data_IF_377663973464
#
_entry.id   IF_377663973464
#
_cell.length_a   1.000
_cell.length_b   1.000
_cell.length_c   1.000
_cell.angle_alpha   90.00
_cell.angle_beta   90.00
_cell.angle_gamma   90.00
#
_symmetry.space_group_name_H-M   'P 1'
#
loop_
_entity.id
_entity.type
_entity.pdbx_description
1 polymer ?
#
# COMPACT_ATOMS: atom_id res chain seq x y z
N UNK A 1 -10.67 0.53 3.27
CA UNK A 1 -10.48 -0.14 2.09
C UNK A 1 -9.10 0.63 1.46
N UNK A 2 -8.34 -0.38 1.75
CA UNK A 2 -6.91 0.51 1.59
C UNK A 2 -6.46 -0.39 -0.47
N UNK A 3 -6.23 0.86 -0.95
CA UNK A 3 -5.63 0.57 -2.15
C UNK A 3 -4.82 1.11 -2.43
N UNK A 4 -3.13 0.33 -3.40
CA UNK A 4 -2.05 0.88 -3.23
C UNK A 4 -1.97 0.74 -4.94
N UNK A 5 -1.13 1.66 -4.68
CA UNK A 5 -0.33 1.56 -6.51
C UNK A 5 1.11 1.68 -6.34
N UNK A 6 1.99 1.08 -6.35
CA UNK A 6 3.40 0.39 -6.22
C UNK A 6 3.98 0.44 -7.29
N UNK A 7 4.58 1.10 -7.53
CA UNK A 7 5.42 1.76 -8.51
C UNK A 7 6.87 1.29 -8.21
N UNK A 8 7.91 0.05 -9.21
CA UNK A 8 8.88 -0.29 -9.26
C UNK A 8 9.90 -0.64 -10.50
N UNK A 9 11.03 -1.07 -10.42
CA UNK A 9 11.84 -1.32 -11.83
C UNK A 9 11.26 -2.04 -12.20
N UNK A 10 11.43 -2.34 -13.09
CA UNK A 10 10.42 -3.66 -14.45
C UNK A 10 11.87 -4.66 -13.53
N UNK A 11 11.12 -5.73 -13.46
CA UNK A 11 11.46 -7.35 -13.38
C UNK A 11 12.28 -7.06 -11.41
N UNK A 12 12.22 -6.10 -10.77
CA UNK A 12 13.33 -6.15 -9.97
C UNK A 12 12.84 -7.07 -8.95
N UNK A 13 11.19 -7.30 -8.83
CA UNK A 13 10.65 -8.48 -7.99
C UNK A 13 10.41 -9.78 -8.93
N UNK A 14 11.18 -10.75 -9.12
CA UNK A 14 10.57 -11.82 -9.93
C UNK A 14 10.36 -12.83 -9.25
N UNK A 15 9.13 -13.54 -9.63
CA UNK A 15 8.47 -14.64 -9.09
C UNK A 15 7.91 -14.49 -7.54
N UNK A 16 8.68 -15.85 -7.40
CA UNK A 16 8.08 -15.95 -4.92
C UNK A 16 8.99 -14.26 -4.77
N UNK A 17 9.58 -13.41 -4.97
CA UNK A 17 9.77 -12.27 -4.21
C UNK A 17 8.40 -11.47 -4.98
N UNK A 18 7.65 -10.93 -5.58
CA UNK A 18 6.65 -10.69 -6.09
C UNK A 18 5.53 -11.13 -5.22
N UNK A 19 5.31 -12.81 -4.98
CA UNK A 19 4.65 -13.06 -3.94
C UNK A 19 4.64 -12.63 -2.73
N UNK A 20 5.58 -13.12 -2.17
CA UNK A 20 6.19 -12.32 -1.01
C UNK A 20 6.04 -10.54 -0.57
N UNK A 21 6.45 -10.09 -1.69
CA UNK A 21 6.05 -8.24 -1.32
C UNK A 21 4.59 -8.16 -1.23
N UNK A 22 3.51 -9.04 -2.12
CA UNK A 22 2.17 -9.13 -2.61
C UNK A 22 1.58 -9.16 -0.73
N UNK A 23 2.02 -10.19 -0.34
CA UNK A 23 1.75 -10.67 0.66
C UNK A 23 2.29 -9.40 1.94
N UNK A 24 3.12 -9.23 2.33
CA UNK A 24 3.93 -8.55 3.28
C UNK A 24 2.66 -7.03 3.14
N UNK A 25 3.03 -5.98 1.74
CA UNK A 25 2.08 -5.18 2.09
C UNK A 25 0.85 -5.14 2.22
N UNK A 26 0.05 -6.47 1.67
CA UNK A 26 -1.56 -6.64 2.34
C UNK A 26 -1.59 -7.41 4.08
N UNK A 27 -0.37 -7.68 4.72
CA UNK A 27 -0.36 -7.70 6.27
C UNK A 27 -0.46 -6.17 6.66
N UNK A 28 0.37 -5.25 6.23
CA UNK A 28 0.92 -3.92 6.29
C UNK A 28 -0.63 -2.95 6.39
N UNK A 29 -1.38 -3.08 5.42
CA UNK A 29 -2.38 -2.34 4.82
C UNK A 29 -3.66 -3.18 5.98
N UNK A 30 -3.23 -4.49 6.17
CA UNK A 30 -4.82 -5.14 7.26
C UNK A 30 -4.34 -4.29 8.65
N UNK A 31 -2.59 -4.37 8.98
CA UNK A 31 -2.60 -4.42 10.49
C UNK A 31 -2.84 -2.24 10.42
N UNK A 32 -2.20 -1.71 9.79
CA UNK A 32 -2.24 -0.09 9.90
C UNK A 32 -3.77 0.35 10.20
N UNK A 33 -4.59 -0.27 8.68
CA UNK A 33 -6.19 0.07 9.08
C UNK A 33 -6.98 -0.48 10.02
N UNK A 34 -6.29 -1.55 10.70
CA UNK A 34 -7.07 -2.35 11.91
C UNK A 34 -8.19 -2.98 11.22
N UNK A 35 -8.13 -3.68 10.10
CA UNK A 35 -8.78 -4.81 9.29
C UNK A 35 -8.70 -6.06 10.12
N UNK A 36 -10.02 -6.82 10.29
CA UNK A 36 -9.77 -7.98 10.64
C UNK A 36 -9.56 -9.09 9.31
N UNK A 37 -8.65 -10.18 9.58
CA UNK A 37 -8.26 -11.34 8.66
C UNK A 37 -9.72 -11.67 9.11
N UNK A 38 -10.58 -11.76 7.69
CA UNK A 38 -12.11 -12.55 7.64
C UNK A 38 -11.90 -12.79 6.39
N UNK A 39 -11.62 -14.69 5.97
CA UNK A 39 -12.12 -15.19 4.12
C UNK A 39 -13.50 -14.65 3.81
N UNK A 40 -14.06 -13.95 4.75
CA UNK A 40 -15.79 -13.51 4.14
C UNK A 40 -15.36 -12.20 3.64
N UNK A 41 -14.64 -11.19 3.95
CA UNK A 41 -14.42 -9.87 3.03
C UNK A 41 -12.76 -9.77 2.69
N UNK A 42 -12.85 -10.95 1.83
CA UNK A 42 -12.05 -10.52 0.77
C UNK A 42 -12.12 -9.78 -0.07
N UNK A 43 -11.33 -9.44 -1.10
CA UNK A 43 -11.33 -7.98 -2.25
C UNK A 43 -11.47 -6.60 -1.71
N UNK A 44 -11.27 -6.34 -0.43
CA UNK A 44 -11.47 -5.07 -0.27
C UNK A 44 -9.97 -4.43 -0.23
N UNK A 45 -8.63 -5.02 -0.26
CA UNK A 45 -7.16 -4.62 -0.05
C UNK A 45 -6.91 -4.92 -2.16
N UNK A 46 -6.63 -4.02 -2.15
CA UNK A 46 -6.37 -3.92 -3.70
C UNK A 46 -4.79 -3.00 -3.77
N UNK A 47 -4.00 -4.06 -4.76
CA UNK A 47 -2.50 -3.21 -4.65
C UNK A 47 -2.25 -3.92 -6.28
N UNK A 48 -2.43 -2.60 -6.71
CA UNK A 48 -1.45 -2.73 -8.11
C UNK A 48 0.03 -2.17 -8.66
N UNK A 49 0.43 -2.66 -9.84
CA UNK A 49 1.35 -2.53 -9.75
C UNK A 49 1.89 -1.69 -11.22
N UNK A 50 2.94 -0.82 -10.90
CA UNK A 50 3.48 -0.17 -11.98
C UNK A 50 5.07 -0.19 -12.28
N UNK A 51 5.75 -1.01 -13.40
CA UNK A 51 6.67 -1.56 -13.62
C UNK A 51 7.38 -0.54 -14.36
N UNK A 52 8.43 0.38 -14.42
CA UNK A 52 8.92 1.04 -14.90
C UNK A 52 10.02 0.77 -15.73
N UNK A 53 10.52 1.24 -16.84
CA UNK A 53 11.52 0.43 -17.71
C UNK A 53 12.66 0.95 -17.60
N UNK A 54 14.01 0.18 -18.03
CA UNK A 54 15.06 0.54 -17.89
C UNK A 54 15.69 1.84 -18.29
N UNK A 55 16.48 2.78 -17.03
CA UNK A 55 16.58 4.01 -17.93
C UNK A 55 15.79 5.29 -17.95
N UNK A 56 14.93 4.68 -17.16
CA UNK A 56 13.54 5.80 -17.14
C UNK A 56 13.35 6.35 -15.33
N UNK A 57 14.00 5.55 -14.78
CA UNK A 57 14.38 6.42 -13.09
C UNK A 57 15.35 7.23 -13.43
N UNK A 58 15.29 8.08 -12.89
CA UNK A 58 16.33 9.46 -12.55
C UNK A 58 15.91 10.29 -11.26
N UNK A 59 17.25 10.38 -10.21
CA UNK A 59 17.06 11.26 -9.25
C UNK A 59 18.44 12.58 -9.74
N UNK A 60 17.94 13.98 -9.70
CA UNK A 60 18.72 14.62 -10.38
C UNK A 60 19.23 14.94 -11.44
N UNK A 61 18.18 14.14 -12.30
CA UNK A 61 18.66 14.66 -13.66
C UNK A 61 19.85 13.30 -14.08
N UNK A 62 19.70 12.37 -13.44
CA UNK A 62 20.53 11.35 -13.54
C UNK A 62 20.08 9.70 -13.52
N UNK A 63 20.28 8.77 -14.75
CA UNK A 63 19.75 7.69 -14.30
C UNK A 63 20.41 6.80 -12.85
N UNK A 64 19.48 6.19 -12.06
CA UNK A 64 20.23 5.89 -10.80
C UNK A 64 19.72 4.40 -10.81
N UNK A 65 19.14 4.01 -11.93
CA UNK A 65 19.05 2.24 -12.04
C UNK A 65 19.87 1.22 -11.85
N UNK A 66 21.14 1.69 -11.80
CA UNK A 66 22.42 1.30 -11.31
C UNK A 66 22.63 0.86 -10.27
N UNK A 67 22.45 1.60 -9.33
CA UNK A 67 22.60 2.19 -7.89
C UNK A 67 21.74 2.04 -6.99
N UNK A 68 20.63 2.46 -7.15
CA UNK A 68 19.38 2.10 -6.38
C UNK A 68 17.92 1.36 -6.61
N UNK A 69 17.47 1.09 -6.13
CA UNK A 69 16.00 0.07 -6.19
C UNK A 69 14.70 1.24 -5.57
N UNK A 70 14.47 2.28 -6.26
CA UNK A 70 13.41 2.70 -5.96
C UNK A 70 12.10 1.98 -5.93
N UNK A 71 11.67 1.94 -4.84
CA UNK A 71 9.93 1.59 -4.62
C UNK A 71 9.03 3.13 -3.72
N UNK A 72 8.34 3.01 -5.00
CA UNK A 72 7.45 4.46 -4.42
C UNK A 72 6.31 3.33 -4.71
N UNK A 73 5.37 4.12 -3.42
CA UNK A 73 3.91 3.61 -3.14
C UNK A 73 2.94 4.63 -2.26
N UNK A 74 2.04 4.76 -3.47
CA UNK A 74 1.15 5.76 -3.06
C UNK A 74 -0.36 4.44 -2.16
N UNK A 75 -0.48 5.10 -0.93
CA UNK A 75 -1.79 4.23 -0.13
C UNK A 75 -3.14 5.10 -0.18
N UNK A 76 -4.23 5.20 -1.00
CA UNK A 76 -4.94 5.75 -0.47
C UNK A 76 -6.02 5.02 0.31
N UNK A 77 -6.64 5.84 1.35
CA UNK A 77 -7.51 5.24 2.32
C UNK A 77 -8.35 6.60 2.99
N UNK A 78 -9.87 6.45 3.39
CA UNK A 78 -10.89 7.24 3.70
C UNK A 78 -10.13 8.07 4.69
N UNK A 79 -10.25 9.07 4.85
CA UNK A 79 -10.01 10.17 5.78
C UNK A 79 -10.61 9.68 7.12
N UNK A 80 -9.86 9.90 7.75
CA UNK A 80 -10.39 9.36 9.57
C UNK A 80 -10.25 8.15 9.77
N UNK A 81 -9.31 7.24 8.73
CA UNK A 81 -9.29 5.86 9.12
C UNK A 81 -7.73 5.92 10.39
N UNK A 82 -6.68 6.67 9.67
CA UNK A 82 -5.38 6.54 10.13
C UNK A 82 -5.19 8.07 10.89
N UNK A 83 -4.46 7.30 12.03
CA UNK A 83 -4.34 8.31 13.38
C UNK A 83 -2.06 8.69 13.03
N UNK A 84 -1.66 9.62 13.72
CA UNK A 84 -0.34 9.86 13.32
C UNK A 84 0.21 8.30 13.81
N UNK A 85 0.35 7.35 14.94
CA UNK A 85 0.74 7.07 15.50
C UNK A 85 0.60 5.05 14.18
N UNK A 86 -0.34 5.11 13.59
CA UNK A 86 -0.64 4.04 12.56
C UNK A 86 0.10 4.93 11.48
N UNK A 87 -0.23 6.15 10.83
CA UNK A 87 1.20 6.25 9.67
C UNK A 87 2.12 5.67 9.55
N UNK A 88 2.53 6.38 11.21
CA UNK A 88 4.44 6.02 11.47
C UNK A 88 4.59 4.52 11.24
N UNK A 89 3.64 3.83 11.63
CA UNK A 89 3.80 2.27 11.94
C UNK A 89 3.75 2.00 10.30
N UNK A 90 2.62 2.48 9.73
CA UNK A 90 2.47 1.59 8.67
C UNK A 90 3.72 2.08 7.29
N UNK A 91 4.08 3.34 7.67
CA UNK A 91 5.15 3.49 6.68
C UNK A 91 6.46 2.55 6.85
N UNK A 92 6.78 2.68 7.82
CA UNK A 92 7.57 1.32 8.32
C UNK A 92 7.48 -0.08 8.05
N UNK A 93 6.37 -0.27 7.91
CA UNK A 93 5.62 -1.93 7.79
C UNK A 93 6.06 -1.96 6.21
N UNK A 94 6.16 -0.90 5.59
CA UNK A 94 5.69 -1.06 3.89
C UNK A 94 7.04 -0.70 3.62
N UNK A 95 8.38 -0.01 4.49
CA UNK A 95 9.66 -0.24 3.72
C UNK A 95 9.82 -1.53 4.14
N UNK A 96 9.81 -1.70 5.00
CA UNK A 96 10.35 -3.65 5.84
C UNK A 96 9.59 -4.83 4.36
N UNK A 97 8.20 -4.57 3.96
CA UNK A 97 8.05 -5.32 3.07
C UNK A 97 8.66 -5.41 2.45
N UNK A 98 9.08 -4.16 1.48
CA UNK A 98 10.50 -4.19 -0.03
C UNK A 98 11.54 -4.97 1.06
N UNK A 99 11.85 -4.63 2.24
CA UNK A 99 13.62 -5.22 2.32
C UNK A 99 13.37 -6.73 2.58
N UNK A 100 12.22 -7.26 2.81
CA UNK A 100 12.11 -8.87 2.95
C UNK A 100 11.92 -9.50 1.97
N UNK A 101 11.28 -8.61 0.82
CA UNK A 101 10.88 -9.31 -0.55
C UNK A 101 11.87 -9.01 -1.18
N UNK A 102 13.12 -8.30 -1.30
CA UNK A 102 13.92 -7.81 -2.04
C UNK A 102 15.35 -9.21 -2.38
N UNK A 103 15.08 -9.85 -3.94
CA UNK A 103 16.29 -10.30 -3.94
C UNK A 103 17.65 -10.57 -3.45
N UNK A 104 17.80 -11.33 -2.78
CA UNK A 104 19.51 -11.58 -2.04
C UNK A 104 20.39 -11.15 -2.90
N UNK A 105 20.38 -11.23 -4.60
CA UNK A 105 21.37 -11.02 -5.85
C UNK A 105 20.93 -9.65 -5.97
N UNK A 106 20.46 -8.91 -6.13
CA UNK A 106 19.83 -7.38 -5.77
C UNK A 106 20.96 -6.75 -4.96
N UNK A 107 21.88 -6.15 -5.47
CA UNK A 107 22.96 -5.26 -4.59
C UNK A 107 22.49 -3.80 -4.47
N UNK A 108 21.88 -3.38 -5.27
CA UNK A 108 21.24 -2.34 -5.37
C UNK A 108 20.58 -1.81 -3.25
N UNK A 109 20.94 -0.35 -3.84
CA UNK A 109 20.47 0.10 -2.23
C UNK A 109 18.87 0.89 -2.33
N UNK A 110 17.99 -0.22 -1.61
CA UNK A 110 16.95 -0.24 -1.64
C UNK A 110 15.98 2.00 -1.30
N UNK A 111 15.43 2.51 -1.98
CA UNK A 111 15.28 3.77 -1.78
C UNK A 111 13.44 3.65 -2.12
N UNK A 112 13.11 3.21 -0.74
CA UNK A 112 10.88 3.72 -0.65
C UNK A 112 10.86 5.00 -0.44
N UNK A 113 10.04 5.46 -0.74
CA UNK A 113 9.03 6.44 -0.87
C UNK A 113 7.74 6.02 -0.49
N UNK A 114 6.63 6.44 0.26
CA UNK A 114 5.70 6.12 0.82
C UNK A 114 4.95 7.78 1.09
N UNK A 115 3.73 7.67 0.34
CA UNK A 115 3.11 8.52 0.26
C UNK A 115 1.61 8.28 0.46
N UNK A 116 1.03 8.64 1.94
CA UNK A 116 -0.57 8.01 2.35
C UNK A 116 -1.41 9.34 1.97
N UNK A 117 -2.28 9.00 1.10
CA UNK A 117 -3.56 9.67 0.92
C UNK A 117 -4.65 9.57 1.79
N UNK A 118 -5.37 10.74 2.26
CA UNK A 118 -6.21 10.74 2.60
C UNK A 118 -7.58 11.21 1.76
N UNK A 119 -8.55 10.67 1.46
CA UNK A 119 -9.41 10.51 0.54
C UNK A 119 -10.76 11.20 1.83
N UNK A 120 -10.60 12.42 1.10
CA UNK A 120 -11.74 13.35 1.92
C UNK A 120 -13.38 12.24 1.89
N UNK A 121 -13.98 12.49 2.85
CA UNK A 121 -15.68 12.06 2.52
C UNK A 121 -16.63 12.18 1.87
N UNK A 122 -17.02 10.81 0.82
CA UNK A 122 -18.15 11.10 -0.22
C UNK A 122 -17.32 11.69 -1.41
N UNK A 123 -15.82 11.47 -1.56
CA UNK A 123 -14.94 11.81 -2.73
C UNK A 123 -14.79 10.30 -3.67
N UNK A 124 -15.05 9.15 -3.11
CA UNK A 124 -14.86 7.94 -3.27
C UNK A 124 -15.84 7.10 -4.00
N UNK A 125 -15.87 7.02 -5.39
CA UNK A 125 -16.98 5.88 -5.31
C UNK A 125 -16.18 4.36 -6.00
N UNK A 126 -17.30 3.69 -5.26
CA UNK A 126 -16.95 1.92 -5.62
C UNK A 126 -18.56 1.55 -5.99
N UNK A 127 -18.71 0.86 -6.93
CA UNK A 127 -19.38 0.23 -8.05
C UNK A 127 -20.71 0.84 -8.07
N UNK A 128 -19.77 2.57 -8.86
CA UNK A 128 -21.01 3.31 -9.24
C UNK A 128 -21.86 3.82 -8.25
N UNK A 129 -21.54 3.89 -6.93
CA UNK A 129 -21.76 4.76 -5.54
C UNK A 129 -20.85 5.11 -4.95
N UNK A 130 -21.20 6.75 -4.28
CA UNK A 130 -19.94 7.41 -3.37
C UNK A 130 -20.32 6.41 -2.07
N UNK A 131 -19.40 6.71 -1.58
CA UNK A 131 -19.24 5.96 -0.41
C UNK A 131 -18.33 7.10 0.78
N UNK A 132 -19.00 6.80 1.98
CA UNK A 132 -18.65 7.38 3.08
C UNK A 132 -18.06 6.84 3.86
N UNK A 133 -17.48 7.11 5.11
CA UNK A 133 -16.66 6.41 6.02
C UNK A 133 -17.12 5.35 6.65
N UNK A 134 -18.57 5.46 7.31
CA UNK A 134 -19.49 4.51 7.47
C UNK A 134 -19.81 3.12 6.42
N UNK A 135 -19.78 3.69 5.23
CA UNK A 135 -19.87 2.20 4.48
C UNK A 135 -18.20 1.58 3.86
N UNK A 136 -17.35 2.36 3.73
CA UNK A 136 -16.12 1.69 4.05
C UNK A 136 -16.14 0.75 5.29
N UNK A 137 -16.45 1.59 6.33
CA UNK A 137 -16.53 0.63 7.83
C UNK A 137 -17.00 -0.51 8.04
N UNK A 138 -18.66 -0.41 6.66
CA UNK A 138 -19.30 -2.01 6.59
C UNK A 138 -18.29 -2.66 6.47
N UNK A 139 -17.99 -2.42 5.07
CA UNK A 139 -17.25 -3.45 4.07
C UNK A 139 -15.69 -3.75 4.59
N UNK A 140 -15.34 -2.81 5.25
CA UNK A 140 -13.39 -3.34 5.56
C UNK A 140 -13.49 -3.88 6.74
N UNK A 141 -15.05 -3.52 8.04
CA UNK A 141 -14.59 -4.17 9.53
C UNK A 141 -13.87 -3.43 10.11
N UNK A 142 -12.91 -1.91 10.02
CA UNK A 142 -12.65 -1.12 10.86
C UNK A 142 -12.34 -1.15 12.20
N UNK A 143 -11.78 -1.91 13.17
CA UNK A 143 -12.17 -2.02 14.01
C UNK A 143 -12.33 -1.24 15.22
N UNK A 144 -11.58 -0.03 15.46
CA UNK A 144 -11.45 1.13 15.52
C UNK A 144 -12.61 1.94 15.44
N UNK A 145 -13.18 1.68 14.32
CA UNK A 145 -14.58 2.71 13.92
C UNK A 145 -15.96 1.96 14.00
N UNK A 146 -16.00 1.05 14.45
CA UNK A 146 -17.54 -0.03 14.58
C UNK A 146 -18.39 0.85 15.12
N UNK A 147 -18.12 1.72 16.06
CA UNK A 147 -19.57 2.71 16.59
C UNK A 147 -19.98 3.84 15.43
N UNK A 148 -19.64 3.35 14.24
CA UNK A 148 -19.89 4.06 12.79
C UNK A 148 -21.16 3.34 12.75
N UNK A 149 -21.16 2.16 12.90
CA UNK A 149 -22.10 1.16 12.34
C UNK A 149 -23.04 0.24 12.93
N UNK A 150 -22.40 0.68 14.04
CA UNK A 150 -23.12 -0.32 15.50
C UNK A 150 -24.13 0.43 16.02
N UNK A 151 -24.90 1.19 15.22
CA UNK A 151 -26.25 1.96 15.54
C UNK A 151 -27.49 1.06 15.15
#
# INVERSE_FOLDING_TARGET
MPSLTVRIPQGAFPGRHRQELVRALHRAALSAEQIPEDPARRGICWIAFDEVAPGAWTCDGVDVGARLLPCFLEVAVPAGVLDDTSRASYVRDLHAAFESAKPSSDTRTLATSVRLVDVPDGTWGVGGQLWRLPDFTRASGYRHLRHLVDR
#
